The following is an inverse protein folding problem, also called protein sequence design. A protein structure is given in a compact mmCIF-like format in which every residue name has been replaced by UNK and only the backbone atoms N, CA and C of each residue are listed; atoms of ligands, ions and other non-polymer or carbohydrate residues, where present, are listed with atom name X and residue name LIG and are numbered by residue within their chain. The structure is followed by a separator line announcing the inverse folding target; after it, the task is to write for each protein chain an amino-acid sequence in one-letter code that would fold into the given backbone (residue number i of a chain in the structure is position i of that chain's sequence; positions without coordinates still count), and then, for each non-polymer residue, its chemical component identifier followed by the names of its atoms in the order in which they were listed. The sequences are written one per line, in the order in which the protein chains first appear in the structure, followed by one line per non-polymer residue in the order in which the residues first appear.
data_IF_069377882250
#
_entry.id   IF_069377882250
#
_cell.length_a   1.000
_cell.length_b   1.000
_cell.length_c   1.000
_cell.angle_alpha   90.00
_cell.angle_beta   90.00
_cell.angle_gamma   90.00
#
_symmetry.space_group_name_H-M   'P 1'
#
loop_
_entity.id
_entity.type
_entity.pdbx_description
1 polymer ?
#
# COMPACT_ATOMS: atom_id res chain seq x y z
N UNK A 1 -15.22 35.42 -4.77
CA UNK A 1 -14.68 35.03 -6.25
C UNK A 1 -14.94 34.01 -5.98
N UNK A 2 -15.93 33.43 -7.20
CA UNK A 2 -16.39 32.02 -7.54
C UNK A 2 -15.96 31.57 -8.61
N UNK A 3 -14.83 30.68 -7.91
CA UNK A 3 -14.46 29.82 -9.16
C UNK A 3 -15.28 28.75 -10.09
N UNK A 4 -15.11 29.44 -11.01
CA UNK A 4 -15.85 28.24 -12.01
C UNK A 4 -15.17 27.48 -12.22
N UNK A 5 -15.36 25.88 -12.05
CA UNK A 5 -14.56 24.58 -12.44
C UNK A 5 -15.48 23.99 -13.17
N UNK A 6 -14.36 24.47 -14.37
CA UNK A 6 -15.18 23.65 -15.81
C UNK A 6 -15.48 22.09 -15.31
N UNK A 7 -16.71 21.80 -16.55
CA UNK A 7 -16.97 20.11 -16.30
C UNK A 7 -16.13 18.93 -16.65
N UNK A 8 -15.02 19.43 -17.47
CA UNK A 8 -14.36 18.52 -17.90
C UNK A 8 -12.90 18.37 -16.45
N UNK A 9 -13.18 19.47 -15.55
CA UNK A 9 -11.78 19.50 -14.81
C UNK A 9 -12.37 18.56 -13.55
N UNK A 10 -13.72 18.82 -13.17
CA UNK A 10 -14.70 17.72 -12.23
C UNK A 10 -14.53 16.50 -12.83
N UNK A 11 -15.04 16.33 -13.92
CA UNK A 11 -15.06 14.73 -14.83
C UNK A 11 -13.69 14.08 -14.35
N UNK A 12 -12.54 15.15 -14.30
CA UNK A 12 -11.10 14.23 -14.60
C UNK A 12 -11.04 14.34 -12.84
N UNK A 13 -11.37 15.05 -11.86
CA UNK A 13 -11.60 14.61 -10.29
C UNK A 13 -12.03 13.44 -9.85
N UNK A 14 -13.38 13.25 -10.84
CA UNK A 14 -14.22 12.21 -10.23
C UNK A 14 -13.79 11.18 -11.28
N UNK A 15 -12.81 11.25 -11.87
CA UNK A 15 -12.36 10.14 -12.39
C UNK A 15 -10.88 9.27 -11.39
N UNK A 16 -10.78 9.93 -10.33
CA UNK A 16 -9.41 9.80 -9.26
C UNK A 16 -9.44 8.94 -8.48
N UNK A 17 -11.39 9.08 -7.73
CA UNK A 17 -11.60 8.03 -6.49
C UNK A 17 -10.97 6.77 -6.53
N UNK A 18 -10.43 6.51 -5.27
CA UNK A 18 -10.40 4.77 -5.58
C UNK A 18 -11.49 3.87 -6.01
N UNK A 19 -11.44 3.04 -7.12
CA UNK A 19 -12.17 2.15 -6.95
C UNK A 19 -12.02 0.75 -7.09
N UNK A 20 -11.78 -0.67 -6.62
CA UNK A 20 -10.91 -1.29 -6.65
C UNK A 20 -12.07 -2.73 -7.46
N UNK A 21 -11.64 -3.54 -7.92
CA UNK A 21 -12.10 -4.92 -8.27
C UNK A 21 -11.86 -6.13 -7.75
N UNK A 22 -13.29 -6.86 -6.62
CA UNK A 22 -12.49 -8.33 -6.40
C UNK A 22 -13.78 -9.16 -6.52
N UNK A 23 -13.66 -10.41 -6.31
CA UNK A 23 -14.43 -11.54 -6.47
C UNK A 23 -15.31 -11.12 -5.27
N UNK A 24 -16.43 -11.43 -4.94
CA UNK A 24 -17.64 -11.81 -4.28
C UNK A 24 -17.14 -13.00 -3.41
N UNK A 25 -17.03 -13.86 -3.95
CA UNK A 25 -16.55 -15.15 -3.13
C UNK A 25 -15.68 -14.75 -2.53
N UNK A 26 -14.17 -14.37 -2.93
CA UNK A 26 -13.10 -14.14 -1.76
C UNK A 26 -13.58 -12.99 -0.70
N UNK A 27 -14.58 -12.22 -0.68
CA UNK A 27 -14.76 -11.09 -0.06
C UNK A 27 -15.13 -12.42 1.11
N UNK A 28 -16.39 -12.84 0.53
CA UNK A 28 -17.28 -13.91 1.77
C UNK A 28 -15.97 -14.76 2.26
N UNK A 29 -14.86 -15.19 2.00
CA UNK A 29 -14.32 -16.28 2.29
C UNK A 29 -13.61 -15.91 3.59
N UNK A 30 -12.54 -14.40 3.00
CA UNK A 30 -12.22 -13.25 3.95
C UNK A 30 -13.36 -13.35 4.98
N UNK A 31 -14.67 -12.79 4.97
CA UNK A 31 -15.65 -12.37 6.27
C UNK A 31 -15.94 -13.81 7.03
N UNK A 32 -15.70 -14.97 6.06
CA UNK A 32 -16.26 -16.13 6.72
C UNK A 32 -17.81 -16.24 6.92
N UNK A 33 -18.90 -15.20 6.42
CA UNK A 33 -19.99 -15.42 5.73
C UNK A 33 -20.19 -14.75 4.93
N UNK A 34 -21.17 -15.86 3.95
CA UNK A 34 -22.21 -15.68 2.51
C UNK A 34 -23.01 -14.42 2.75
N UNK A 35 -22.43 -13.72 1.79
CA UNK A 35 -23.59 -12.28 1.60
C UNK A 35 -23.51 -12.14 0.00
N UNK A 36 -24.60 -11.60 0.08
CA UNK A 36 -24.87 -11.02 -1.00
C UNK A 36 -24.19 -9.85 -1.85
N UNK A 37 -24.34 -8.95 -3.25
CA UNK A 37 -24.01 -8.44 -3.81
C UNK A 37 -24.65 -7.02 -2.98
N UNK A 38 -25.96 -7.32 -2.71
CA UNK A 38 -26.97 -6.26 -2.14
C UNK A 38 -26.59 -5.62 -0.59
N UNK A 39 -26.43 -7.00 0.03
CA UNK A 39 -25.55 -7.02 1.48
C UNK A 39 -24.58 -5.98 1.49
N UNK A 40 -23.41 -6.46 0.32
CA UNK A 40 -22.26 -5.95 0.28
C UNK A 40 -22.54 -4.19 -0.35
N UNK A 41 -23.50 -3.97 -0.95
CA UNK A 41 -23.48 -2.52 -1.31
C UNK A 41 -24.45 -1.77 0.27
N UNK A 42 -24.86 -2.18 1.21
CA UNK A 42 -25.59 -1.89 2.53
C UNK A 42 -24.45 -1.72 3.18
N UNK A 43 -23.34 -2.80 3.55
CA UNK A 43 -22.04 -2.94 4.36
C UNK A 43 -21.24 -1.53 3.91
N UNK A 44 -21.14 -1.40 2.00
CA UNK A 44 -20.10 -0.28 1.77
C UNK A 44 -20.23 0.88 2.28
N UNK A 45 -21.55 1.40 2.37
CA UNK A 45 -22.11 2.64 3.23
C UNK A 45 -20.75 3.34 4.70
N UNK A 46 -20.75 2.32 5.25
CA UNK A 46 -19.94 2.48 6.84
C UNK A 46 -18.60 1.93 5.96
N UNK A 47 -18.05 2.26 4.98
CA UNK A 47 -16.50 2.67 4.68
C UNK A 47 -16.56 4.10 3.56
N UNK A 48 -17.94 4.84 3.76
CA UNK A 48 -18.01 5.73 2.58
C UNK A 48 -17.82 4.94 1.01
N UNK A 49 -18.04 3.88 0.98
CA UNK A 49 -18.35 3.16 -0.67
C UNK A 49 -19.77 2.86 -0.84
N UNK A 50 -19.73 2.81 -2.34
CA UNK A 50 -20.57 2.14 -2.77
C UNK A 50 -20.19 1.21 -4.11
N UNK A 51 -21.32 -0.03 -4.16
CA UNK A 51 -21.37 -0.96 -5.18
C UNK A 51 -21.37 0.06 -6.43
N UNK A 52 -20.74 0.06 -7.23
CA UNK A 52 -21.14 0.24 -8.62
C UNK A 52 -21.18 -0.68 -9.42
N UNK A 53 -20.92 -1.65 -9.69
CA UNK A 53 -21.52 -2.63 -10.49
C UNK A 53 -21.03 -4.13 -10.22
N UNK A 54 -21.73 -5.60 -10.59
CA UNK A 54 -21.27 -6.91 -10.13
C UNK A 54 -21.80 -7.32 -11.38
N UNK A 55 -20.27 -8.34 -12.06
CA UNK A 55 -20.54 -9.17 -12.62
C UNK A 55 -20.66 -10.52 -12.46
N UNK A 56 -21.83 -10.89 -12.06
CA UNK A 56 -22.14 -12.66 -11.20
C UNK A 56 -21.08 -14.06 -11.78
N UNK A 57 -21.23 -13.81 -13.19
CA UNK A 57 -20.73 -14.96 -14.24
C UNK A 57 -18.93 -14.43 -13.96
N UNK A 58 -18.78 -13.36 -13.86
CA UNK A 58 -17.56 -12.89 -13.33
C UNK A 58 -16.65 -13.22 -12.08
N UNK A 59 -18.05 -13.12 -11.41
CA UNK A 59 -17.25 -12.84 -10.00
C UNK A 59 -16.54 -11.83 -9.55
N UNK A 60 -17.17 -10.77 -9.98
CA UNK A 60 -16.40 -9.51 -10.49
C UNK A 60 -17.48 -8.35 -9.83
N UNK A 61 -16.86 -7.80 -8.28
CA UNK A 61 -17.41 -6.64 -7.71
C UNK A 61 -16.50 -5.53 -7.64
N UNK A 62 -17.11 -4.30 -8.94
CA UNK A 62 -16.60 -3.07 -8.91
C UNK A 62 -17.10 -2.21 -7.31
N UNK A 63 -16.33 -1.74 -6.68
CA UNK A 63 -16.67 -1.07 -5.00
C UNK A 63 -15.81 0.48 -5.66
N UNK A 64 -16.51 1.70 -5.65
CA UNK A 64 -15.94 2.90 -5.43
C UNK A 64 -16.33 3.97 -3.77
N UNK A 65 -14.64 4.13 -3.54
CA UNK A 65 -14.41 4.97 -2.14
C UNK A 65 -14.24 6.08 -2.68
N UNK A 66 -15.45 6.95 -1.83
CA UNK A 66 -15.54 8.53 -1.64
C UNK A 66 -14.58 9.44 -0.81
N UNK A 67 -14.15 8.44 0.23
CA UNK A 67 -12.87 9.12 1.03
C UNK A 67 -11.40 8.37 0.85
N UNK A 68 -10.42 9.79 0.40
CA UNK A 68 -9.42 9.04 0.17
C UNK A 68 -8.45 9.32 1.79
N UNK A 69 -9.04 9.52 2.72
CA UNK A 69 -8.14 9.46 4.25
C UNK A 69 -8.51 7.95 4.54
N UNK A 70 -9.12 6.70 4.05
CA UNK A 70 -9.01 5.61 4.87
C UNK A 70 -8.53 4.52 3.81
N UNK A 71 -7.19 5.06 3.28
CA UNK A 71 -6.33 3.41 2.16
C UNK A 71 -6.38 2.50 2.32
N UNK A 72 -6.56 2.16 3.97
CA UNK A 72 -6.83 0.55 4.65
C UNK A 72 -8.09 -0.59 3.66
N UNK A 73 -8.60 0.65 3.22
CA UNK A 73 -9.99 -0.31 2.76
C UNK A 73 -9.89 -0.75 1.17
N UNK A 74 -8.97 0.01 0.14
CA UNK A 74 -8.80 0.02 -1.14
C UNK A 74 -8.86 -1.30 -1.43
N UNK A 75 -8.44 -2.11 -0.31
CA UNK A 75 -8.44 -3.38 -0.95
C UNK A 75 -9.40 -4.64 -0.09
N UNK A 76 -9.78 -5.79 -1.04
CA UNK A 76 -10.42 -6.97 -0.17
C UNK A 76 -10.52 -6.53 1.47
N UNK A 77 -9.37 -7.58 1.66
CA UNK A 77 -8.89 -7.70 3.12
C UNK A 77 -9.00 -6.41 3.99
N UNK A 78 -8.98 -5.14 3.35
CA UNK A 78 -9.41 -4.10 4.42
C UNK A 78 -10.73 -3.88 4.68
N UNK A 79 -11.45 -4.36 3.57
CA UNK A 79 -13.05 -4.11 3.58
C UNK A 79 -13.45 -5.12 4.16
N UNK A 80 -13.16 -6.40 3.87
CA UNK A 80 -13.20 -7.38 4.85
C UNK A 80 -13.24 -7.43 6.54
N UNK A 81 -12.31 -6.80 6.72
CA UNK A 81 -11.97 -6.14 8.16
C UNK A 81 -13.35 -5.34 8.63
N UNK A 82 -13.49 -4.37 7.82
CA UNK A 82 -14.52 -3.45 8.46
C UNK A 82 -15.65 -4.13 8.40
N UNK A 83 -16.13 -5.22 7.46
CA UNK A 83 -16.94 -5.72 7.40
C UNK A 83 -17.43 -6.50 8.85
N UNK A 84 -16.33 -7.16 9.12
CA UNK A 84 -16.45 -8.18 10.34
C UNK A 84 -16.97 -7.41 11.45
N UNK A 85 -16.16 -6.25 11.83
CA UNK A 85 -16.59 -5.57 12.83
C UNK A 85 -17.82 -5.19 12.64
N UNK A 86 -18.24 -4.76 11.63
CA UNK A 86 -19.57 -4.26 11.39
C UNK A 86 -20.79 -5.05 12.12
N UNK A 87 -20.09 -6.26 11.26
CA UNK A 87 -21.33 -7.35 11.40
C UNK A 87 -21.10 -7.96 13.37
N UNK A 88 -20.40 -7.68 14.42
CA UNK A 88 -19.67 -7.93 15.35
C UNK A 88 -19.08 -9.58 15.34
N UNK A 89 -17.96 -9.72 14.14
CA UNK A 89 -18.05 -10.96 14.08
C UNK A 89 -16.34 -10.84 14.86
N UNK A 90 -15.77 -9.82 14.36
CA UNK A 90 -14.44 -9.43 15.21
C UNK A 90 -14.53 -7.52 15.93
N UNK A 91 -13.99 -7.70 17.03
CA UNK A 91 -14.31 -6.75 18.00
C UNK A 91 -12.50 -5.78 17.89
N UNK A 92 -12.80 -4.44 18.37
CA UNK A 92 -11.02 -4.37 18.50
C UNK A 92 -10.00 -4.08 17.66
N UNK A 93 -8.97 -3.78 17.80
CA UNK A 93 -8.31 -3.46 16.66
C UNK A 93 -7.60 -5.16 16.54
N UNK A 94 -7.45 -5.04 15.10
CA UNK A 94 -7.15 -6.48 14.76
C UNK A 94 -5.54 -6.78 15.09
N UNK A 95 -5.30 -7.57 15.49
CA UNK A 95 -3.31 -8.02 15.66
C UNK A 95 -2.80 -9.03 14.91
N UNK A 96 -1.94 -8.49 14.37
CA UNK A 96 -1.11 -9.16 13.65
C UNK A 96 0.41 -9.70 14.36
N UNK A 97 0.82 -11.04 13.77
CA UNK A 97 2.45 -11.23 15.01
C UNK A 97 3.38 -10.81 13.92
N UNK A 98 3.99 -9.93 14.46
CA UNK A 98 5.52 -9.48 13.86
C UNK A 98 6.59 -10.29 14.36
N UNK A 99 7.20 -11.50 13.40
CA UNK A 99 8.05 -11.92 13.57
C UNK A 99 9.58 -11.48 13.22
N UNK A 100 10.87 -11.29 13.89
CA UNK A 100 11.55 -11.31 14.34
C UNK A 100 12.39 -11.87 12.90
N UNK A 101 13.01 -10.92 11.74
CA UNK A 101 13.41 -10.92 11.05
C UNK A 101 15.18 -10.66 10.73
N UNK A 102 15.90 -11.01 10.26
CA UNK A 102 17.70 -11.32 9.85
C UNK A 102 17.93 -10.44 9.17
N UNK A 103 16.80 -9.26 8.04
CA UNK A 103 16.91 -9.21 7.50
C UNK A 103 17.35 -7.23 8.00
N UNK A 104 18.21 -6.75 6.45
CA UNK A 104 18.78 -5.40 6.54
C UNK A 104 18.57 -5.05 5.48
N UNK A 105 18.36 -3.55 5.60
CA UNK A 105 18.28 -2.17 4.44
C UNK A 105 19.27 -0.94 5.08
N UNK A 106 20.33 -0.49 4.11
CA UNK A 106 21.69 0.25 5.05
C UNK A 106 21.10 1.77 3.40
N UNK A 107 20.65 2.41 4.51
CA UNK A 107 19.92 3.80 3.85
C UNK A 107 21.40 4.38 3.65
N UNK A 108 21.80 5.12 2.59
CA UNK A 108 22.74 6.37 2.19
C UNK A 108 22.17 7.56 2.14
N UNK A 109 23.69 7.95 3.00
CA UNK A 109 22.98 9.93 3.12
C UNK A 109 22.48 10.01 1.88
N UNK A 110 23.02 10.06 0.79
CA UNK A 110 22.67 10.45 -1.18
C UNK A 110 21.14 10.29 -0.99
N UNK A 111 20.10 9.96 -0.49
CA UNK A 111 18.51 10.11 -0.64
C UNK A 111 18.20 10.90 0.67
N UNK A 112 18.69 11.32 1.11
CA UNK A 112 18.06 12.12 2.19
C UNK A 112 17.02 13.40 1.61
N UNK A 113 17.87 13.83 0.71
CA UNK A 113 17.69 14.88 0.46
C UNK A 113 16.46 14.75 -0.39
N UNK A 114 15.93 13.96 -0.97
CA UNK A 114 15.30 13.89 -2.09
C UNK A 114 13.88 12.52 -1.62
N UNK A 115 14.39 11.16 -0.97
CA UNK A 115 13.45 10.42 -0.74
C UNK A 115 13.91 9.62 0.57
N UNK A 116 14.27 10.18 2.07
CA UNK A 116 14.47 10.23 3.14
C UNK A 116 13.81 8.83 3.57
N UNK A 117 13.07 8.42 3.28
CA UNK A 117 11.94 7.35 4.13
C UNK A 117 12.24 6.63 3.54
N UNK A 118 11.89 4.84 3.85
CA UNK A 118 11.76 3.70 3.79
C UNK A 118 11.81 2.54 4.95
N UNK A 119 10.43 1.91 4.47
CA UNK A 119 10.15 1.08 5.57
C UNK A 119 9.97 -0.06 4.56
N UNK A 120 10.30 -1.70 5.11
CA UNK A 120 10.37 -3.11 4.41
C UNK A 120 9.33 -4.17 5.72
N UNK A 121 9.52 -5.12 4.73
CA UNK A 121 9.16 -6.62 5.85
C UNK A 121 9.37 -7.60 4.76
N UNK A 122 9.68 -8.51 4.89
CA UNK A 122 10.02 -9.91 4.22
C UNK A 122 7.77 -10.46 4.70
N UNK A 123 7.94 -10.91 3.97
CA UNK A 123 5.95 -12.20 4.08
C UNK A 123 6.09 -13.41 3.76
N UNK A 124 6.24 -14.64 4.19
CA UNK A 124 6.55 -15.81 3.75
C UNK A 124 5.63 -17.07 4.44
N UNK A 125 5.77 -17.77 3.75
CA UNK A 125 4.78 -18.88 4.29
C UNK A 125 3.17 -19.01 3.41
N UNK A 126 3.11 -18.53 2.38
CA UNK A 126 2.36 -18.62 1.46
C UNK A 126 2.41 -18.45 -0.11
N UNK A 127 1.42 -18.86 -0.63
CA UNK A 127 2.08 -19.03 -2.14
C UNK A 127 1.59 -17.98 -2.92
N UNK A 128 1.71 -17.29 -3.35
CA UNK A 128 1.04 -16.07 -4.54
C UNK A 128 0.60 -17.11 -5.76
N UNK A 129 -0.96 -16.86 -5.93
CA UNK A 129 -1.52 -17.23 -7.24
C UNK A 129 -2.10 -16.30 -7.57
N UNK A 130 -2.50 -16.03 -8.82
CA UNK A 130 -2.53 -14.82 -10.14
C UNK A 130 -3.76 -13.87 -9.50
N UNK A 131 -4.57 -14.74 -8.73
CA UNK A 131 -5.65 -13.33 -8.22
C UNK A 131 -5.11 -12.72 -7.06
N UNK A 132 -4.36 -13.11 -6.12
CA UNK A 132 -3.62 -12.31 -5.02
C UNK A 132 -2.90 -11.33 -5.56
N UNK A 133 -2.17 -11.81 -6.45
CA UNK A 133 -1.14 -11.03 -7.28
C UNK A 133 -1.77 -9.86 -8.23
N UNK A 134 -3.03 -10.06 -8.25
CA UNK A 134 -3.66 -9.09 -9.34
C UNK A 134 -3.82 -8.38 -7.81
N UNK A 135 -4.91 -8.20 -6.64
CA UNK A 135 -5.25 -7.72 -5.40
C UNK A 135 -3.82 -6.91 -5.06
N UNK A 136 -3.12 -7.76 -4.75
CA UNK A 136 -1.48 -6.72 -4.33
C UNK A 136 -1.10 -5.87 -5.13
N UNK A 137 -1.25 -5.94 -6.47
CA UNK A 137 -0.69 -4.32 -7.76
C UNK A 137 -1.77 -3.83 -7.41
N UNK A 138 -3.37 -3.92 -7.42
CA UNK A 138 -4.16 -3.24 -7.28
C UNK A 138 -4.23 -1.97 -6.12
N UNK A 139 -3.62 -2.42 -4.99
CA UNK A 139 -3.50 -1.91 -3.72
C UNK A 139 -2.61 -1.19 -3.91
N UNK A 140 -1.18 -1.88 -4.65
CA UNK A 140 -0.02 -0.95 -4.34
C UNK A 140 -0.83 0.21 -5.42
N UNK A 141 -0.81 0.01 -6.48
CA UNK A 141 -1.33 1.47 -7.78
C UNK A 141 -2.35 2.05 -7.00
N UNK A 142 -3.28 2.09 -6.49
CA UNK A 142 -4.48 2.52 -5.67
C UNK A 142 -3.87 3.59 -4.78
N UNK A 143 -2.99 3.13 -3.97
CA UNK A 143 -2.47 3.79 -2.89
C UNK A 143 -1.52 4.78 -3.37
N UNK A 144 -0.25 4.36 -4.59
CA UNK A 144 0.55 4.99 -4.84
C UNK A 144 0.18 6.49 -5.49
N UNK A 145 -0.76 5.53 -6.30
CA UNK A 145 -1.58 6.85 -7.38
C UNK A 145 -3.00 8.14 -6.49
N UNK A 146 -3.49 7.61 -5.28
CA UNK A 146 -4.28 8.47 -4.74
C UNK A 146 -3.46 9.28 -3.41
N UNK A 147 -2.96 8.29 -2.36
CA UNK A 147 -2.71 8.91 -1.14
C UNK A 147 -1.25 8.95 -1.18
N UNK A 148 -0.79 8.30 -2.17
CA UNK A 148 0.97 8.76 -2.69
C UNK A 148 1.35 9.89 -3.87
N UNK A 149 0.09 10.54 -3.71
CA UNK A 149 0.47 11.83 -4.70
C UNK A 149 0.89 11.48 -6.13
N UNK A 150 0.66 10.40 -6.48
CA UNK A 150 0.97 9.09 -7.82
C UNK A 150 2.43 9.90 -7.17
N UNK A 151 2.83 8.62 -6.71
CA UNK A 151 4.30 8.13 -6.09
C UNK A 151 5.28 9.20 -5.33
N UNK A 152 4.95 10.88 -5.59
CA UNK A 152 5.36 11.70 -4.90
C UNK A 152 5.90 11.60 -3.43
N UNK A 153 4.51 11.17 -2.87
CA UNK A 153 4.40 11.38 -1.14
C UNK A 153 4.94 9.67 -0.86
N UNK A 154 4.42 8.94 -1.52
CA UNK A 154 4.64 7.19 -1.09
C UNK A 154 4.66 6.71 -2.62
N UNK A 155 5.75 5.84 -2.85
CA UNK A 155 5.78 4.51 -3.69
C UNK A 155 6.04 3.11 -2.67
N UNK A 156 5.65 2.56 -3.89
CA UNK A 156 5.67 0.66 -3.28
C UNK A 156 6.26 -0.18 -4.16
N UNK A 157 7.45 -0.72 -3.64
CA UNK A 157 7.86 -2.19 -4.42
C UNK A 157 7.31 -3.33 -3.93
N UNK A 158 7.00 -4.52 -4.48
CA UNK A 158 6.80 -5.88 -3.74
C UNK A 158 7.64 -7.05 -4.94
N UNK A 159 8.74 -7.60 -4.28
CA UNK A 159 9.37 -8.07 -5.21
C UNK A 159 9.57 -9.86 -4.25
N UNK A 160 9.63 -10.85 -5.92
CA UNK A 160 10.46 -12.66 -5.02
C UNK A 160 11.33 -12.22 -4.27
N UNK A 161 11.34 -12.62 -2.94
CA UNK A 161 12.01 -12.40 -2.19
C UNK A 161 13.86 -13.75 -2.59
N UNK A 162 13.26 -14.71 -3.08
CA UNK A 162 14.29 -15.90 -3.61
C UNK A 162 15.45 -15.22 -4.17
N UNK A 163 15.04 -14.07 -5.34
CA UNK A 163 16.04 -13.17 -5.85
C UNK A 163 17.04 -12.61 -5.14
N UNK A 164 16.74 -12.14 -4.16
CA UNK A 164 17.55 -11.03 -3.08
C UNK A 164 18.79 -11.19 -1.93
N UNK A 165 19.61 -11.03 -2.02
CA UNK A 165 20.83 -11.09 -1.33
C UNK A 165 20.86 -9.91 -0.27
N UNK A 166 20.57 -10.04 0.23
CA UNK A 166 20.50 -9.11 1.77
C UNK A 166 22.36 -9.06 2.02
N UNK A 167 22.66 -7.98 2.46
CA UNK A 167 21.56 -6.92 2.90
C UNK A 167 21.07 -5.74 2.01
N UNK A 168 20.28 -4.81 1.59
CA UNK A 168 19.76 -4.18 0.60
C UNK A 168 20.54 -2.53 0.77
N UNK A 169 20.62 -1.97 -0.34
CA UNK A 169 20.85 -0.27 -0.08
C UNK A 169 20.30 0.59 -0.79
N UNK A 170 19.57 1.03 -0.02
CA UNK A 170 18.71 2.34 -0.86
C UNK A 170 20.13 3.57 -0.89
N UNK A 171 20.22 4.10 -2.13
CA UNK A 171 20.89 4.86 -2.62
C UNK A 171 20.67 5.64 -3.62
N UNK A 172 20.77 6.77 -3.69
CA UNK A 172 21.20 7.66 -5.24
C UNK A 172 22.61 7.84 -5.64
N UNK A 173 22.35 7.58 -7.20
CA UNK A 173 23.29 7.43 -7.91
C UNK A 173 23.14 8.37 -9.03
N UNK A 174 23.96 8.60 -9.51
CA UNK A 174 24.41 9.62 -11.18
C UNK A 174 23.32 8.31 -12.05
N UNK A 175 22.14 9.61 -12.74
CA UNK A 175 21.52 8.96 -13.78
C UNK A 175 21.93 7.79 -14.65
N UNK A 176 23.28 7.80 -15.31
CA UNK A 176 23.93 7.16 -16.28
C UNK A 176 25.00 5.88 -15.60
N UNK A 177 25.24 5.84 -14.32
CA UNK A 177 26.15 4.65 -13.53
C UNK A 177 25.68 3.54 -13.42
N UNK A 178 24.41 3.14 -13.86
CA UNK A 178 24.47 1.74 -13.38
C UNK A 178 23.12 1.78 -14.85
N UNK A 179 23.01 0.24 -15.39
CA UNK A 179 22.51 -0.17 -16.14
C UNK A 179 21.61 -1.57 -15.73
N UNK A 180 20.10 -1.44 -15.70
CA UNK A 180 19.77 -2.58 -15.83
C UNK A 180 18.42 -3.38 -17.08
N UNK A 181 17.82 -4.15 -16.72
CA UNK A 181 16.88 -4.13 -17.62
C UNK A 181 15.52 -3.84 -16.70
N UNK A 182 14.48 -2.83 -17.22
CA UNK A 182 13.24 -2.80 -16.29
C UNK A 182 12.18 -3.60 -16.91
N UNK A 183 11.15 -3.55 -15.63
CA UNK A 183 10.68 -4.44 -15.84
C UNK A 183 9.73 -4.39 -17.09
N UNK A 184 8.83 -5.48 -17.38
CA UNK A 184 8.51 -5.59 -19.23
C UNK A 184 9.11 -5.26 -20.77
N UNK A 185 10.45 -4.86 -20.08
CA UNK A 185 11.67 -4.38 -21.19
C UNK A 185 12.90 -5.95 -21.25
N UNK A 186 13.38 -5.83 -22.40
CA UNK A 186 14.18 -6.42 -22.11
C UNK A 186 15.45 -6.51 -22.71
N UNK A 187 16.46 -5.30 -22.94
CA UNK A 187 17.19 -4.43 -22.90
C UNK A 187 17.62 -3.41 -21.72
N UNK A 188 18.98 -4.11 -21.55
CA UNK A 188 19.54 -3.11 -20.50
C UNK A 188 19.30 -1.47 -20.94
N UNK A 189 18.99 -0.72 -20.08
CA UNK A 189 18.88 0.66 -19.75
C UNK A 189 19.82 1.56 -18.91
N UNK A 190 20.12 2.50 -19.31
CA UNK A 190 20.53 3.45 -17.84
C UNK A 190 19.09 4.17 -17.36
N UNK A 191 19.03 4.95 -16.44
CA UNK A 191 17.86 5.58 -15.64
C UNK A 191 17.89 7.14 -16.31
N UNK A 192 18.22 7.96 -17.19
CA UNK A 192 18.05 8.48 -17.90
C UNK A 192 17.39 7.56 -19.46
N UNK A 193 17.80 6.37 -19.86
CA UNK A 193 17.34 5.69 -21.01
C UNK A 193 15.51 5.42 -20.50
N UNK A 194 15.73 5.21 -19.29
CA UNK A 194 14.58 4.45 -18.40
C UNK A 194 13.66 5.87 -18.44
N UNK A 195 13.98 6.99 -18.00
CA UNK A 195 12.89 8.19 -18.21
C UNK A 195 12.06 8.54 -19.16
N UNK A 196 13.74 8.50 -20.52
CA UNK A 196 12.89 8.72 -21.99
C UNK A 196 12.17 7.94 -22.44
N UNK A 197 12.55 7.06 -22.40
CA UNK A 197 11.59 5.63 -23.39
C UNK A 197 10.89 4.97 -22.63
N UNK A 198 10.84 4.05 -21.50
CA UNK A 198 10.04 3.50 -20.73
C UNK A 198 8.45 4.05 -20.60
N UNK A 199 7.59 3.52 -21.00
CA UNK A 199 6.53 3.82 -20.56
C UNK A 199 6.20 4.62 -19.03
N UNK A 200 6.74 4.02 -18.01
CA UNK A 200 6.35 4.50 -16.47
C UNK A 200 7.66 5.70 -16.06
N UNK A 201 8.61 5.46 -16.92
CA UNK A 201 9.44 6.62 -17.02
C UNK A 201 9.08 7.56 -17.49
N UNK A 202 8.57 7.86 -18.63
CA UNK A 202 8.03 9.43 -18.94
C UNK A 202 6.63 9.75 -17.76
N UNK A 203 5.86 8.42 -17.62
CA UNK A 203 4.80 8.87 -16.80
C UNK A 203 5.55 9.73 -15.36
N UNK A 204 6.63 8.93 -15.03
CA UNK A 204 6.78 9.70 -13.90
C UNK A 204 8.34 10.18 -13.61
N UNK A 205 8.64 10.51 -14.76
CA UNK A 205 10.27 11.67 -14.81
C UNK A 205 9.83 12.85 -14.08
N UNK A 206 8.33 13.54 -13.65
CA UNK A 206 8.24 14.69 -12.84
C UNK A 206 8.52 14.41 -11.36
N UNK A 207 8.47 13.29 -10.71
CA UNK A 207 9.17 13.29 -9.49
C UNK A 207 10.25 13.51 -9.54
N UNK A 208 11.13 13.49 -10.08
CA UNK A 208 12.87 13.26 -10.38
C UNK A 208 13.26 14.40 -10.76
N UNK A 209 12.58 15.13 -11.51
CA UNK A 209 13.30 16.60 -11.96
C UNK A 209 13.81 17.55 -11.55
N UNK A 210 13.49 17.52 -10.33
CA UNK A 210 14.57 18.48 -9.69
C UNK A 210 15.90 18.13 -8.45
N UNK A 211 16.23 16.63 -9.27
CA UNK A 211 17.44 15.92 -8.56
C UNK A 211 18.84 15.76 -9.53
N UNK A 212 19.52 15.76 -9.13
CA UNK A 212 20.97 15.16 -9.91
C UNK A 212 21.00 13.76 -9.90
N UNK A 213 20.70 13.52 -8.83
CA UNK A 213 20.93 11.66 -8.48
C UNK A 213 19.37 11.21 -8.20
N UNK A 214 19.21 9.97 -8.47
CA UNK A 214 17.92 9.17 -8.12
C UNK A 214 18.80 7.86 -7.75
N UNK A 215 17.01 7.88 -7.00
CA UNK A 215 16.98 6.80 -5.79
C UNK A 215 16.92 5.28 -6.70
N UNK A 216 17.40 4.45 -5.99
CA UNK A 216 17.45 3.53 -6.37
C UNK A 216 17.83 1.87 -4.90
N UNK A 217 17.16 1.15 -5.89
CA UNK A 217 17.26 0.04 -4.32
C UNK A 217 18.37 -1.33 -5.09
N UNK A 218 18.73 -1.80 -3.96
CA UNK A 218 20.12 -2.81 -4.85
C UNK A 218 20.41 -3.57 -3.63
N UNK A 219 20.74 -4.95 -3.96
CA UNK A 219 20.94 -5.93 -3.20
C UNK A 219 22.67 -6.02 -3.04
N UNK A 220 23.02 -6.69 -2.04
CA UNK A 220 24.72 -7.47 -1.44
C UNK A 220 25.44 -7.64 -3.13
N UNK A 221 24.62 -7.85 -4.00
CA UNK A 221 25.50 -8.22 -5.54
C UNK A 221 25.48 -7.21 -6.16
N UNK A 222 24.81 -6.21 -6.50
CA UNK A 222 24.66 -4.78 -7.23
C UNK A 222 23.38 -5.18 -7.95
N UNK A 223 22.47 -5.86 -7.94
CA UNK A 223 21.69 -5.91 -8.17
C UNK A 223 20.36 -5.28 -8.13
N UNK A 224 19.97 -4.88 -9.42
CA UNK A 224 19.53 -3.59 -9.55
C UNK A 224 17.62 -4.31 -8.77
N UNK A 225 16.84 -3.64 -7.17
CA UNK A 225 15.73 -4.08 -7.60
C UNK A 225 14.77 -3.18 -7.83
N UNK A 226 14.55 -2.31 -7.56
CA UNK A 226 13.79 -0.42 -8.55
C UNK A 226 14.74 0.67 -8.51
N UNK A 227 14.59 0.98 -9.81
CA UNK A 227 14.58 2.61 -9.73
C UNK A 227 13.44 3.21 -9.08
N UNK A 228 13.39 4.24 -7.98
CA UNK A 228 12.43 4.34 -7.24
C UNK A 228 12.50 5.68 -7.78
N UNK A 229 10.95 6.60 -7.85
CA UNK A 229 9.62 5.54 -7.72
C UNK A 229 8.84 5.72 -9.09
N UNK A 230 9.94 4.76 -10.25
CA UNK A 230 9.90 4.67 -11.25
C UNK A 230 8.93 3.37 -11.53
N UNK A 231 10.30 2.11 -11.93
CA UNK A 231 9.93 0.59 -11.84
C UNK A 231 10.87 0.01 -11.65
N UNK A 232 10.27 -1.12 -11.37
CA UNK A 232 11.46 -2.05 -10.86
C UNK A 232 12.03 -3.02 -12.00
N UNK A 233 13.21 -3.96 -11.60
CA UNK A 233 13.91 -4.66 -12.80
C UNK A 233 13.01 -5.61 -12.64
N UNK A 234 13.43 -6.42 -14.28
CA UNK A 234 12.82 -7.50 -14.76
C UNK A 234 13.58 -8.87 -13.46
N UNK A 235 14.66 -8.80 -13.62
CA UNK A 235 15.24 -9.75 -12.72
C UNK A 235 15.13 -10.06 -11.25
N UNK A 236 15.57 -8.93 -10.18
CA UNK A 236 15.04 -9.21 -8.75
C UNK A 236 14.24 -8.42 -8.28
N UNK A 237 13.33 -7.30 -9.44
CA UNK A 237 11.75 -6.51 -8.92
C UNK A 237 11.00 -7.14 -9.28
N UNK A 238 10.72 -7.98 -9.88
CA UNK A 238 9.82 -9.01 -10.38
C UNK A 238 8.75 -10.11 -9.17
N UNK A 239 7.57 -9.78 -8.87
CA UNK A 239 7.14 -10.59 -8.40
C UNK A 239 6.03 -11.71 -9.03
N UNK A 240 6.01 -12.58 -8.92
CA UNK A 240 5.46 -13.71 -9.86
C UNK A 240 4.58 -14.92 -9.10
N UNK A 241 3.35 -14.93 -9.93
CA UNK A 241 2.57 -16.45 -9.48
C UNK A 241 3.49 -17.70 -9.19
N UNK A 242 3.29 -18.19 -7.90
CA UNK A 242 3.90 -19.11 -7.23
C UNK A 242 5.28 -18.99 -6.56
N UNK A 243 5.53 -17.66 -6.50
CA UNK A 243 6.72 -17.12 -5.18
C UNK A 243 5.96 -17.35 -3.84
N UNK A 244 6.87 -17.78 -3.09
CA UNK A 244 5.90 -18.19 -1.82
C UNK A 244 6.19 -16.90 -0.38
N UNK A 245 7.71 -16.41 -1.07
CA UNK A 245 7.91 -15.79 0.25
C UNK A 245 8.37 -14.33 -0.97
N UNK A 246 7.96 -13.35 -0.25
CA UNK A 246 7.33 -12.24 -0.88
C UNK A 246 8.68 -10.73 0.06
N UNK A 247 9.23 -9.80 -0.79
CA UNK A 247 9.69 -8.65 0.10
C UNK A 247 9.24 -7.37 -0.47
N UNK A 248 8.84 -6.72 0.70
CA UNK A 248 7.78 -5.42 1.14
C UNK A 248 8.76 -4.36 0.33
N UNK A 249 8.46 -3.24 0.35
CA UNK A 249 9.21 -1.83 0.35
C UNK A 249 8.17 -0.86 0.23
N UNK A 250 8.33 0.20 1.03
CA UNK A 250 7.81 1.45 0.58
C UNK A 250 8.53 2.55 1.36
N UNK A 251 9.02 3.42 -0.08
CA UNK A 251 9.56 4.66 0.66
C UNK A 251 8.95 6.16 -0.10
N UNK A 252 9.80 6.72 0.86
CA UNK A 252 8.52 8.75 0.71
C UNK A 252 9.72 9.68 0.83
N UNK A 253 8.60 11.06 0.95
CA UNK A 253 9.29 12.00 1.71
C UNK A 253 8.27 12.34 2.82
N UNK A 254 7.12 11.43 3.22
CA UNK A 254 6.65 11.26 4.38
C UNK A 254 6.60 10.36 5.06
N UNK A 255 7.25 10.10 6.66
CA UNK A 255 7.53 8.65 7.42
C UNK A 255 6.46 8.23 7.76
N UNK A 256 5.40 9.12 8.07
CA UNK A 256 4.01 8.53 8.57
C UNK A 256 3.13 8.14 7.59
N UNK A 257 3.27 8.23 6.14
CA UNK A 257 2.83 7.96 5.11
C UNK A 257 3.61 7.00 4.55
N UNK A 258 4.42 6.38 4.74
CA UNK A 258 5.54 5.59 4.64
C UNK A 258 5.60 4.02 5.42
N UNK A 259 5.17 4.25 6.85
CA UNK A 259 4.73 3.40 7.79
C UNK A 259 3.58 3.09 7.19
N UNK A 260 2.69 3.90 7.27
CA UNK A 260 0.90 3.56 6.95
C UNK A 260 0.74 2.84 5.70
N UNK A 261 1.47 2.87 4.69
CA UNK A 261 1.71 1.91 3.51
C UNK A 261 2.22 0.55 4.04
N UNK A 262 3.12 0.43 4.87
CA UNK A 262 3.84 -0.85 5.17
C UNK A 262 2.49 -1.31 6.36
N UNK A 263 2.61 -1.02 6.67
CA UNK A 263 1.36 -1.41 8.05
C UNK A 263 -0.03 -2.54 7.43
N UNK A 264 -0.66 -1.23 6.24
CA UNK A 264 -1.45 -1.27 5.30
C UNK A 264 -1.58 -2.36 4.58
N UNK A 265 -0.29 -3.06 4.08
CA UNK A 265 0.52 -4.02 3.21
C UNK A 265 0.80 -5.69 3.88
N UNK A 266 1.00 -5.23 5.42
CA UNK A 266 1.23 -6.27 6.42
C UNK A 266 -0.05 -7.01 6.72
N UNK A 267 -1.18 -6.22 7.11
CA UNK A 267 -2.01 -6.82 7.47
C UNK A 267 -2.88 -7.67 6.41
N UNK A 268 -2.76 -6.72 5.19
CA UNK A 268 -3.37 -7.58 3.76
C UNK A 268 -3.21 -8.49 3.77
N UNK A 269 -1.75 -9.06 3.73
CA UNK A 269 -0.71 -10.03 3.69
C UNK A 269 -1.07 -11.13 4.83
N UNK A 270 -1.46 -10.55 5.95
CA UNK A 270 -1.46 -11.30 7.29
C UNK A 270 -2.87 -11.82 6.93
N UNK A 271 -4.00 -11.55 6.34
CA UNK A 271 -5.32 -11.81 6.23
C UNK A 271 -5.20 -12.78 4.99
N UNK A 272 -4.46 -13.13 4.21
CA UNK A 272 -4.10 -13.71 2.92
C UNK A 272 -3.00 -15.13 3.77
N UNK A 273 -2.82 -14.93 4.81
CA UNK A 273 -2.00 -16.42 5.91
C UNK A 273 -0.81 -16.42 5.43
N UNK A 274 -0.52 -15.03 4.70
CA UNK A 274 1.43 -14.70 5.17
C UNK A 274 1.66 -14.59 6.83
N UNK A 275 2.94 -14.79 7.37
CA UNK A 275 4.06 -14.84 7.95
C UNK A 275 4.87 -13.45 7.95
N UNK A 276 4.60 -11.98 9.02
CA UNK A 276 5.11 -10.84 8.49
C UNK A 276 6.39 -10.64 9.69
N UNK A 277 8.05 -10.96 8.64
CA UNK A 277 8.86 -10.58 9.49
C UNK A 277 9.89 -9.28 9.04
N UNK A 278 10.05 -8.67 10.42
CA UNK A 278 10.61 -7.37 10.52
C UNK A 278 11.48 -7.16 10.17
N UNK A 279 12.52 -5.94 9.71
CA UNK A 279 13.74 -5.45 9.16
C UNK A 279 14.30 -4.75 9.71
N UNK A 280 15.66 -4.38 9.81
CA UNK A 280 16.55 -3.60 10.42
C UNK A 280 16.65 -2.58 9.26
N UNK A 281 16.29 -1.30 9.40
CA UNK A 281 16.88 -0.34 8.56
C UNK A 281 17.72 0.30 9.31
N UNK A 282 18.99 0.19 8.72
CA UNK A 282 20.21 1.54 9.40
C UNK A 282 20.00 2.45 8.55
N UNK A 283 20.22 3.60 9.16
CA UNK A 283 20.42 5.26 8.83
C UNK A 283 21.69 5.22 8.55
N UNK A 284 21.82 6.66 8.28
CA UNK A 284 23.44 7.42 8.27
C UNK A 284 23.40 7.30 10.45
N UNK A 285 22.08 8.22 10.63
CA UNK A 285 22.50 8.35 12.19
C UNK A 285 21.63 7.74 13.33
N UNK A 286 21.14 6.12 12.56
CA UNK A 286 19.93 5.44 13.82
C UNK A 286 19.87 4.48 12.81
N UNK A 287 19.31 3.47 13.88
CA UNK A 287 19.08 2.39 13.43
C UNK A 287 17.38 2.06 13.74
N UNK A 288 16.44 1.38 12.99
CA UNK A 288 15.34 1.22 13.43
C UNK A 288 14.52 0.10 12.93
N UNK A 289 13.47 -0.80 13.82
CA UNK A 289 13.22 -1.95 13.13
C UNK A 289 11.84 -1.35 12.73
N UNK A 290 11.48 -2.19 11.50
CA UNK A 290 10.20 -2.07 10.98
C UNK A 290 9.65 -3.18 10.12
N UNK A 291 8.23 -3.31 9.80
CA UNK A 291 7.47 -2.26 10.37
C UNK A 291 7.45 -2.07 11.59
N UNK A 292 6.46 -0.83 11.88
CA UNK A 292 6.44 -0.29 13.40
C UNK A 292 4.17 -0.23 13.03
N UNK A 293 4.05 -1.62 14.49
CA UNK A 293 2.33 -1.97 14.26
C UNK A 293 1.95 -1.66 15.89
N UNK A 294 2.80 -0.48 16.88
CA UNK A 294 2.40 -0.47 17.68
C UNK A 294 1.18 0.77 17.98
N UNK A 295 -0.03 0.34 18.41
CA UNK A 295 -0.76 1.02 18.57
C UNK A 295 -1.20 2.77 18.95
N UNK A 296 -1.85 3.12 17.98
CA UNK A 296 -1.93 4.35 19.15
C UNK A 296 -2.96 4.44 19.58
N UNK A 297 -3.16 5.98 20.60
CA UNK A 297 -4.54 5.46 21.44
C UNK A 297 -4.57 7.54 21.51
N UNK A 298 -5.93 7.84 20.99
CA UNK A 298 -6.66 8.88 20.26
C UNK A 298 -7.57 9.21 21.67
N UNK A 299 -7.55 9.63 22.11
CA UNK A 299 -9.06 10.85 22.67
C UNK A 299 -9.53 11.96 22.80
N UNK A 300 -10.87 11.15 22.57
CA UNK A 300 -12.41 11.96 22.58
C UNK A 300 -13.14 12.19 23.30
N UNK A 301 -13.55 13.62 23.84
CA UNK A 301 -14.65 13.91 24.49
C UNK A 301 -16.03 13.53 24.10
N UNK A 302 -16.57 13.31 25.01
CA UNK A 302 -18.58 13.53 24.47
C UNK A 302 -18.91 15.25 24.13
N UNK A 303 -18.62 15.96 24.32
CA UNK A 303 -18.97 17.45 24.03
C UNK A 303 -18.69 17.28 22.62
N UNK A 304 -17.05 16.67 22.00
CA UNK A 304 -16.59 16.90 20.73
C UNK A 304 -17.53 15.57 20.02
N UNK A 305 -18.00 14.89 20.33
CA UNK A 305 -19.09 13.65 19.66
C UNK A 305 -20.89 14.60 19.34
N UNK A 306 -21.42 15.15 20.32
CA UNK A 306 -22.27 15.87 20.49
C UNK A 306 -22.10 17.11 19.78
N UNK A 307 -20.70 17.61 19.47
CA UNK A 307 -20.56 18.40 18.85
C UNK A 307 -20.54 18.60 16.91
N UNK A 308 -20.03 17.51 16.77
CA UNK A 308 -20.40 16.64 15.51
C UNK A 308 -21.29 16.08 14.62
N UNK A 309 -21.96 15.40 15.95
CA UNK A 309 -22.82 14.86 15.05
C UNK A 309 -24.58 15.18 16.04
N UNK A 310 -24.73 16.10 16.76
CA UNK A 310 -25.82 16.92 16.99
C UNK A 310 -26.25 15.85 18.00
N UNK A 311 -26.12 14.69 18.58
CA UNK A 311 -26.58 13.53 19.09
C UNK A 311 -25.87 13.16 20.60
N UNK A 312 -25.91 12.95 21.45
CA UNK A 312 -25.75 12.85 23.08
C UNK A 312 -26.11 11.13 22.92
N UNK A 313 -24.30 10.87 23.52
CA UNK A 313 -24.61 9.18 23.22
C UNK A 313 -23.85 8.83 24.73
N UNK A 314 -24.67 8.11 24.99
CA UNK A 314 -23.39 7.23 26.35
C UNK A 314 -22.58 7.01 26.02
N UNK A 315 -21.55 6.95 27.04
CA UNK A 315 -20.31 6.06 27.22
C UNK A 315 -20.21 4.85 26.76
N UNK A 316 -21.15 4.06 26.87
CA UNK A 316 -21.32 2.66 26.35
C UNK A 316 -21.70 2.58 25.10
N UNK A 317 -22.36 3.51 24.81
CA UNK A 317 -22.75 3.63 23.34
C UNK A 317 -21.89 3.35 22.34
N UNK A 318 -20.70 4.78 22.51
CA UNK A 318 -19.54 5.15 21.77
C UNK A 318 -18.86 4.10 22.25
N UNK A 319 -18.54 3.11 23.15
CA UNK A 319 -17.73 2.11 23.14
C UNK A 319 -18.10 0.98 22.36
N UNK A 320 -19.14 0.76 22.10
CA UNK A 320 -19.94 -0.19 21.06
C UNK A 320 -19.58 0.00 19.93
N UNK A 321 -19.98 1.31 19.83
CA UNK A 321 -19.73 1.85 17.89
C UNK A 321 -18.53 1.87 17.72
N UNK A 322 -17.36 2.25 18.50
CA UNK A 322 -16.09 1.89 18.64
C UNK A 322 -15.79 0.99 17.72
N UNK A 323 -15.94 -0.23 19.17
CA UNK A 323 -15.87 -1.65 19.00
C UNK A 323 -16.09 -2.40 17.44
N UNK A 324 -17.07 -1.79 17.17
CA UNK A 324 -17.85 -1.95 15.82
C UNK A 324 -16.56 -1.80 14.52
N UNK A 325 -16.14 -0.73 15.06
CA UNK A 325 -15.38 0.06 13.75
C UNK A 325 -13.75 -0.49 14.19
N UNK A 326 -13.64 -1.29 14.63
CA UNK A 326 -12.34 -1.88 15.38
C UNK A 326 -11.54 -1.09 16.18
N UNK A 327 -11.96 -0.57 17.03
CA UNK A 327 -11.56 0.43 18.23
C UNK A 327 -11.71 -0.19 19.14
N UNK A 328 -10.10 -0.05 20.00
CA UNK A 328 -10.18 -0.52 21.33
C UNK A 328 -11.25 0.00 22.97
#
# INVERSE_FOLDING_TARGET
MKLKISGKILIKILNKLPTIIFSLKDLNNLVGKKLSAEEVHELAQYGKAEVEDYDEEADELKMNFDDTNLPYLWSVEGFARLVKGILGMQKGVPEIKLHKGDYQVVVDKSVIKNRPFIVCFAAKGKKMDEYLLKQAIQLQEKFCESYGRRRQKVSIGLYSYKRITFPLHFKAVEPDSIKFIPLEFKIKMDLKEILAEHPKGKEYAFVLQDFDKYPVLMDDKNEVLSFIPVINSNFTGKLEVGDEDIFFEATGTDEEAVNLAANIFSYALSDRGFQIYSVEVKYPDRKVVVPNLEKETITIKNEQIKKLFGLELKESEVRQLAEKAQYD
#
